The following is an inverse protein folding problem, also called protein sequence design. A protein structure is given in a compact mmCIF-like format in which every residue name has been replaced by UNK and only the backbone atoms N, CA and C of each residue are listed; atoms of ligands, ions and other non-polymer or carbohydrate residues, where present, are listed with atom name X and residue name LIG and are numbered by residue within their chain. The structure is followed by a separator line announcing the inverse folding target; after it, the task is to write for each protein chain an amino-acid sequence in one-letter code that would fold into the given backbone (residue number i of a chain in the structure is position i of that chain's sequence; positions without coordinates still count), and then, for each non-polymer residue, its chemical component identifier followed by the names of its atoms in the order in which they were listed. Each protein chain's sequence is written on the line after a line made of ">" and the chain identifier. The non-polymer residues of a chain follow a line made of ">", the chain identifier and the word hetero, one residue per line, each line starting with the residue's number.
data_IF_320193466994
#
_entry.id   IF_320193466994
#
_cell.length_a   1.000
_cell.length_b   1.000
_cell.length_c   1.000
_cell.angle_alpha   90.00
_cell.angle_beta   90.00
_cell.angle_gamma   90.00
#
_symmetry.space_group_name_H-M   'P 1'
#
loop_
_entity.id
_entity.type
_entity.pdbx_description
1 polymer ?
#
# COMPACT_ATOMS: atom_id res chain seq x y z
N UNK A 1 -12.47 3.92 -0.25
CA UNK A 1 -12.90 2.74 -0.31
C UNK A 1 -14.50 2.54 -0.03
N UNK A 2 -14.71 1.41 -0.96
CA UNK A 2 -16.16 1.36 -0.98
C UNK A 2 -16.37 -0.51 -1.07
N UNK A 3 -17.27 -0.78 -0.07
CA UNK A 3 -17.87 -1.98 -0.34
C UNK A 3 -18.70 -2.45 -1.31
N UNK A 4 -18.47 -3.54 -2.49
CA UNK A 4 -19.19 -4.05 -3.58
C UNK A 4 -19.19 -5.89 -3.29
N UNK A 5 -20.09 -6.08 -3.94
CA UNK A 5 -20.58 -7.68 -3.88
C UNK A 5 -19.44 -7.98 -5.40
N UNK A 6 -18.45 -9.03 -5.26
CA UNK A 6 -17.57 -9.39 -6.69
C UNK A 6 -18.13 -10.33 -7.48
N UNK A 7 -17.86 -10.67 -8.73
CA UNK A 7 -18.22 -11.24 -9.40
C UNK A 7 -17.95 -12.52 -9.36
N UNK A 8 -17.94 -13.78 -9.61
CA UNK A 8 -18.15 -14.92 -9.40
C UNK A 8 -16.78 -15.62 -9.08
N UNK A 9 -15.97 -14.86 -10.05
CA UNK A 9 -14.21 -15.22 -10.37
C UNK A 9 -13.07 -14.78 -9.35
N UNK A 10 -13.90 -13.37 -8.55
CA UNK A 10 -13.22 -12.81 -7.69
C UNK A 10 -13.73 -12.94 -6.32
N UNK A 11 -14.51 -14.03 -6.30
CA UNK A 11 -15.46 -13.83 -4.68
C UNK A 11 -14.46 -14.54 -3.38
N UNK A 12 -13.32 -14.95 -3.87
CA UNK A 12 -12.61 -15.18 -2.49
C UNK A 12 -11.22 -13.98 -2.79
N UNK A 13 -11.15 -13.05 -2.81
CA UNK A 13 -10.55 -11.85 -2.99
C UNK A 13 -11.11 -10.85 -1.74
N UNK A 14 -10.49 -10.19 -0.75
CA UNK A 14 -10.67 -9.56 -0.11
C UNK A 14 -10.62 -8.07 -0.69
N UNK A 15 -10.52 -7.58 -1.49
CA UNK A 15 -10.12 -6.78 -1.73
C UNK A 15 -9.78 -6.23 -3.34
N UNK A 16 -10.28 -5.19 -3.89
CA UNK A 16 -9.59 -4.84 -5.45
C UNK A 16 -8.96 -3.72 -5.37
N UNK A 17 -8.43 -3.17 -6.79
CA UNK A 17 -7.69 -1.68 -7.18
C UNK A 17 -9.12 -1.39 -8.24
N UNK A 18 -9.80 -0.94 -8.51
CA UNK A 18 -10.24 -0.41 -9.68
C UNK A 18 -9.32 0.98 -10.20
N UNK A 19 -9.26 0.63 -11.37
CA UNK A 19 -8.40 1.93 -11.75
C UNK A 19 -9.30 2.97 -12.70
N UNK A 20 -9.89 3.63 -11.75
CA UNK A 20 -10.18 5.00 -12.11
C UNK A 20 -9.39 6.62 -11.82
N UNK A 21 -9.82 7.61 -12.18
CA UNK A 21 -9.50 8.75 -11.60
C UNK A 21 -10.57 9.34 -11.15
N UNK A 22 -10.32 9.73 -9.24
CA UNK A 22 -8.88 8.88 -9.03
C UNK A 22 -9.33 7.05 -8.92
N UNK A 23 -7.93 6.70 -8.41
CA UNK A 23 -8.20 5.17 -8.26
C UNK A 23 -8.46 4.99 -6.85
N UNK A 24 -10.12 3.69 -7.07
CA UNK A 24 -10.68 3.55 -5.51
C UNK A 24 -10.18 2.00 -4.92
N UNK A 25 -10.17 1.47 -3.91
CA UNK A 25 -10.22 0.30 -3.25
C UNK A 25 -11.54 -0.36 -3.09
N UNK A 26 -12.13 -1.09 -3.92
CA UNK A 26 -13.13 -2.32 -3.35
C UNK A 26 -13.08 -3.15 -2.40
N UNK A 27 -13.54 -3.17 -1.59
CA UNK A 27 -13.41 -4.38 -0.23
C UNK A 27 -15.18 -5.30 -0.56
N UNK A 28 -15.09 -6.34 -0.82
CA UNK A 28 -15.53 -7.87 -0.85
C UNK A 28 -16.86 -7.49 0.42
N UNK A 29 -18.20 -6.86 -0.05
CA UNK A 29 -18.67 -7.09 0.44
C UNK A 29 -19.56 -8.34 0.79
N UNK A 30 -19.28 -9.43 0.49
CA UNK A 30 -19.25 -11.02 0.66
C UNK A 30 -18.34 -11.68 2.13
N UNK A 31 -17.41 -11.47 2.34
CA UNK A 31 -16.84 -11.72 3.17
C UNK A 31 -17.76 -11.84 4.76
N UNK A 32 -17.02 -12.85 5.20
CA UNK A 32 -17.67 -13.49 6.73
C UNK A 32 -17.98 -12.30 7.30
N UNK A 33 -19.62 -12.91 8.09
CA UNK A 33 -19.51 -11.64 8.99
C UNK A 33 -18.63 -11.19 10.53
N UNK A 34 -17.89 -12.19 10.48
CA UNK A 34 -17.14 -12.03 11.60
C UNK A 34 -15.78 -10.86 10.80
N UNK A 35 -15.59 -11.19 9.94
CA UNK A 35 -14.35 -10.36 9.13
C UNK A 35 -14.90 -8.96 8.89
N UNK A 36 -15.48 -9.10 7.63
CA UNK A 36 -16.61 -7.47 7.90
C UNK A 36 -16.80 -6.97 9.33
N UNK A 37 -17.63 -7.36 10.47
CA UNK A 37 -17.51 -6.44 11.90
C UNK A 37 -15.95 -6.21 12.15
N UNK A 38 -14.96 -6.89 12.27
CA UNK A 38 -13.77 -6.45 12.47
C UNK A 38 -13.50 -5.10 11.69
N UNK A 39 -13.06 -5.68 10.29
CA UNK A 39 -12.93 -4.45 9.23
C UNK A 39 -13.43 -2.89 9.28
N UNK A 40 -14.91 -3.30 9.84
CA UNK A 40 -15.98 -2.09 10.08
C UNK A 40 -15.98 -1.35 11.71
N UNK A 41 -14.86 -1.94 12.53
CA UNK A 41 -15.12 -1.56 13.73
C UNK A 41 -14.38 -0.06 13.79
N UNK A 42 -15.10 0.19 14.55
CA UNK A 42 -14.59 1.70 15.56
C UNK A 42 -13.24 1.71 15.85
N UNK A 43 -12.08 2.21 15.29
CA UNK A 43 -10.50 2.34 16.21
C UNK A 43 -11.10 3.30 17.86
N UNK A 44 -11.82 2.84 18.43
CA UNK A 44 -12.08 3.74 20.00
C UNK A 44 -11.61 2.76 20.60
N UNK A 45 -10.85 2.07 20.61
CA UNK A 45 -9.80 1.36 21.88
C UNK A 45 -8.45 0.67 21.38
N UNK A 46 -7.49 0.62 22.16
CA UNK A 46 -6.33 -0.07 21.32
C UNK A 46 -6.25 -1.73 21.69
N UNK A 47 -7.35 -2.11 21.97
CA UNK A 47 -7.75 -3.77 21.93
C UNK A 47 -7.50 -4.74 20.38
N UNK A 48 -7.07 -6.14 21.02
CA UNK A 48 -6.57 -7.09 19.68
C UNK A 48 -7.23 -6.34 18.47
N UNK A 49 -8.68 -6.68 18.26
CA UNK A 49 -8.78 -6.22 17.27
C UNK A 49 -9.38 -5.21 16.73
N UNK A 50 -9.00 -4.57 16.63
CA UNK A 50 -8.56 -2.56 16.87
C UNK A 50 -7.05 -2.99 16.07
N UNK A 51 -5.96 -3.30 16.31
CA UNK A 51 -4.71 -3.93 16.27
C UNK A 51 -4.93 -4.56 14.87
N UNK A 52 -5.71 -5.97 14.78
CA UNK A 52 -6.02 -7.08 14.01
C UNK A 52 -6.08 -6.16 12.32
N UNK A 53 -7.38 -5.42 12.93
CA UNK A 53 -7.96 -4.48 11.76
C UNK A 53 -6.92 -3.79 10.86
N UNK A 54 -6.29 -2.89 11.95
CA UNK A 54 -5.02 -1.96 11.28
C UNK A 54 -3.89 -2.47 10.67
N UNK A 55 -3.54 -3.44 11.22
CA UNK A 55 -2.76 -4.73 10.04
C UNK A 55 -3.04 -4.93 8.61
N UNK A 56 -4.36 -5.30 8.59
CA UNK A 56 -4.74 -5.59 7.37
C UNK A 56 -5.03 -4.60 6.54
N UNK A 57 -5.20 -3.31 7.04
CA UNK A 57 -5.36 -2.19 6.39
C UNK A 57 -3.92 -1.81 5.46
N UNK A 58 -3.23 -1.65 6.55
CA UNK A 58 -1.86 -0.94 6.71
C UNK A 58 -1.47 -1.77 5.60
N UNK A 59 -1.47 -3.35 5.20
CA UNK A 59 -0.81 -4.69 4.53
C UNK A 59 -1.41 -4.16 3.11
N UNK A 60 -2.81 -3.94 2.88
CA UNK A 60 -3.83 -3.74 2.01
C UNK A 60 -2.98 -2.12 1.25
N UNK A 61 -3.17 -1.10 2.13
CA UNK A 61 -2.44 -0.01 1.27
C UNK A 61 -1.23 -0.26 1.31
N UNK A 62 -0.26 -1.01 1.65
CA UNK A 62 1.25 -1.57 0.95
C UNK A 62 1.15 -1.50 0.20
N UNK A 63 0.13 -2.77 -0.50
CA UNK A 63 0.19 -3.03 -1.61
C UNK A 63 -0.40 -2.56 -2.48
N UNK A 64 -1.52 -1.51 -2.27
CA UNK A 64 -1.91 -0.47 -3.16
C UNK A 64 -1.22 0.64 -3.46
N UNK A 65 -0.36 1.15 -2.74
CA UNK A 65 0.36 2.02 -3.16
C UNK A 65 1.97 1.74 -3.89
N UNK A 66 1.95 0.27 -3.62
CA UNK A 66 3.56 -0.37 -4.39
C UNK A 66 2.93 -0.64 -6.18
N UNK A 67 1.30 -1.00 -6.22
CA UNK A 67 0.76 -0.72 -7.62
C UNK A 67 0.61 0.57 -7.80
N UNK A 68 0.05 1.59 -7.42
CA UNK A 68 0.29 2.53 -8.14
C UNK A 68 1.24 3.26 -7.97
N UNK A 69 2.31 3.45 -7.50
CA UNK A 69 3.58 3.94 -8.15
C UNK A 69 4.27 3.08 -8.90
N UNK A 70 4.43 1.95 -9.31
CA UNK A 70 4.91 1.09 -9.97
C UNK A 70 3.64 1.41 -11.33
N UNK A 71 2.46 1.55 -11.62
CA UNK A 71 1.79 2.11 -12.05
C UNK A 71 1.91 3.75 -13.12
N UNK A 72 2.46 4.46 -12.24
CA UNK A 72 3.15 6.21 -12.62
C UNK A 72 4.26 6.08 -13.57
N UNK A 73 5.16 4.49 -12.53
CA UNK A 73 6.50 4.61 -13.58
C UNK A 73 6.00 3.99 -14.74
N UNK A 74 5.41 2.82 -14.56
CA UNK A 74 5.31 2.52 -16.27
C UNK A 74 4.82 3.21 -16.61
N UNK A 75 3.69 4.04 -16.82
CA UNK A 75 3.02 5.25 -17.78
C UNK A 75 4.25 6.01 -18.18
N UNK A 76 5.36 6.72 -17.14
CA UNK A 76 6.28 7.45 -17.25
C UNK A 76 7.31 6.54 -18.51
N UNK A 77 7.57 5.55 -18.45
CA UNK A 77 8.27 4.53 -19.60
C UNK A 77 7.39 4.49 -21.10
N UNK A 78 6.77 4.31 -20.54
CA UNK A 78 5.53 4.32 -21.96
C UNK A 78 5.43 5.29 -22.82
N UNK A 79 5.53 6.56 -22.23
CA UNK A 79 5.50 8.19 -23.09
C UNK A 79 6.58 8.05 -23.35
N UNK A 80 7.80 8.09 -22.51
CA UNK A 80 9.08 8.26 -23.13
C UNK A 80 9.69 7.21 -24.17
N UNK A 81 9.02 5.85 -24.17
CA UNK A 81 8.99 5.36 -25.22
C UNK A 81 8.26 5.10 -26.49
N UNK A 82 6.78 6.04 -26.34
CA UNK A 82 6.45 6.56 -27.66
C UNK A 82 6.80 7.91 -28.30
N UNK A 83 7.35 8.02 -27.51
CA UNK A 83 8.47 9.59 -27.67
C UNK A 83 9.53 10.14 -26.96
N UNK A 84 10.78 9.59 -27.50
CA UNK A 84 12.22 9.70 -27.13
C UNK A 84 12.56 10.88 -27.02
N UNK A 85 12.41 11.97 -27.46
CA UNK A 85 12.28 13.40 -27.50
C UNK A 85 12.18 14.71 -26.58
N UNK A 86 10.75 13.94 -26.00
CA UNK A 86 9.88 14.45 -25.03
C UNK A 86 11.15 14.66 -23.71
N UNK A 87 10.97 16.20 -23.29
CA UNK A 87 11.74 16.16 -21.63
C UNK A 87 11.25 15.41 -20.83
N UNK A 88 12.00 15.00 -19.47
CA UNK A 88 11.27 14.33 -18.31
C UNK A 88 10.14 15.06 -17.99
N UNK A 89 10.02 16.71 -18.02
CA UNK A 89 9.25 17.75 -17.94
C UNK A 89 7.84 17.14 -18.44
N UNK A 90 7.83 17.61 -19.61
CA UNK A 90 6.62 17.17 -20.98
C UNK A 90 6.43 15.71 -20.49
N UNK A 91 7.36 14.88 -19.94
CA UNK A 91 6.58 13.67 -19.84
C UNK A 91 5.75 13.29 -18.83
N UNK A 92 5.85 13.95 -17.56
CA UNK A 92 5.54 14.16 -16.44
C UNK A 92 4.37 15.02 -16.51
N UNK A 93 3.97 16.34 -17.29
CA UNK A 93 2.87 16.84 -17.81
C UNK A 93 1.88 16.17 -18.49
N UNK A 94 2.47 14.91 -18.93
CA UNK A 94 1.24 13.86 -19.67
C UNK A 94 0.76 12.46 -18.76
N UNK A 95 1.05 12.86 -17.73
CA UNK A 95 0.72 11.89 -16.58
C UNK A 95 -0.69 12.26 -15.84
N UNK A 96 -1.53 11.14 -15.98
CA UNK A 96 -2.66 11.79 -15.12
C UNK A 96 -2.40 12.40 -13.69
N UNK A 97 -3.39 13.25 -13.18
CA UNK A 97 -3.28 13.72 -11.83
C UNK A 97 -2.95 12.82 -10.71
N UNK A 98 -3.63 11.63 -10.63
CA UNK A 98 -3.32 10.85 -9.39
C UNK A 98 -2.57 9.80 -9.62
N UNK A 99 -1.68 9.36 -10.98
CA UNK A 99 0.03 9.12 -11.21
C UNK A 99 0.88 10.53 -10.44
N UNK A 100 0.46 11.39 -10.68
CA UNK A 100 1.87 12.67 -11.00
C UNK A 100 1.69 13.14 -9.28
N UNK A 101 0.50 12.82 -8.51
CA UNK A 101 0.04 12.76 -6.78
C UNK A 101 1.33 11.39 -6.33
N UNK A 102 0.77 10.45 -6.29
CA UNK A 102 0.88 9.51 -6.16
C UNK A 102 2.67 8.85 -6.23
N UNK A 103 3.31 9.75 -7.47
CA UNK A 103 4.51 9.82 -7.52
C UNK A 103 5.54 10.52 -7.03
N UNK A 104 5.01 11.78 -6.10
CA UNK A 104 5.19 12.76 -5.56
C UNK A 104 5.66 12.47 -4.24
N UNK A 105 4.36 11.45 -3.60
CA UNK A 105 4.77 11.34 -2.39
C UNK A 105 5.91 10.58 -2.10
N UNK A 106 6.15 9.70 -3.09
CA UNK A 106 7.43 8.57 -3.21
C UNK A 106 8.67 8.56 -3.44
N UNK A 107 8.85 9.78 -4.21
CA UNK A 107 9.75 10.13 -5.17
C UNK A 107 10.93 10.46 -4.20
N UNK A 108 11.16 11.18 -3.53
CA UNK A 108 11.81 11.68 -2.69
C UNK A 108 13.09 10.67 -1.75
N UNK A 109 12.16 9.52 -1.22
CA UNK A 109 12.53 8.84 -0.78
C UNK A 109 12.92 7.63 -1.79
N UNK A 110 12.23 7.43 -2.87
CA UNK A 110 12.72 6.41 -4.15
C UNK A 110 14.22 7.23 -4.52
N UNK A 111 14.52 8.20 -4.77
CA UNK A 111 15.65 9.03 -5.09
C UNK A 111 16.59 9.48 -3.72
N UNK A 112 16.49 9.13 -2.58
CA UNK A 112 17.52 9.39 -1.66
C UNK A 112 17.65 10.90 -1.58
N UNK A 113 16.61 11.07 -2.07
CA UNK A 113 17.04 13.09 -2.21
C UNK A 113 16.11 14.10 -1.02
N UNK A 114 16.66 15.17 -1.03
CA UNK A 114 15.68 16.34 -0.20
C UNK A 114 15.34 17.47 -1.17
N UNK A 115 15.65 17.01 -2.21
CA UNK A 115 14.89 17.92 -3.16
C UNK A 115 13.47 18.17 -3.18
N UNK A 116 12.46 19.36 -3.52
CA UNK A 116 11.36 19.32 -3.63
C UNK A 116 10.71 18.12 -4.61
N UNK A 117 9.56 17.81 -3.78
CA UNK A 117 8.98 16.07 -4.74
C UNK A 117 8.81 16.50 -6.20
N UNK A 118 8.43 17.59 -6.99
CA UNK A 118 8.36 17.95 -8.07
C UNK A 118 9.76 17.30 -9.26
N UNK A 119 10.60 18.48 -8.80
CA UNK A 119 12.08 17.85 -8.89
C UNK A 119 12.70 16.71 -8.88
N UNK A 120 12.08 16.09 -7.48
CA UNK A 120 12.28 14.53 -7.16
C UNK A 120 11.45 13.04 -8.55
N UNK A 121 10.18 13.67 -8.56
CA UNK A 121 9.56 12.97 -9.98
C UNK A 121 9.92 13.16 -11.16
N UNK A 122 10.51 14.43 -11.55
CA UNK A 122 11.82 14.67 -13.12
C UNK A 122 13.25 14.00 -12.63
N UNK A 123 13.51 14.37 -12.15
CA UNK A 123 14.38 13.41 -11.62
C UNK A 123 14.49 11.66 -11.97
N UNK A 124 13.19 11.16 -10.95
CA UNK A 124 12.77 9.81 -11.05
C UNK A 124 12.72 9.16 -12.88
N UNK A 125 12.21 10.74 -13.74
CA UNK A 125 11.97 10.15 -14.82
C UNK A 125 13.13 10.10 -16.24
N UNK A 126 14.11 10.79 -15.35
CA UNK A 126 15.41 11.06 -16.24
C UNK A 126 15.89 9.63 -15.72
N UNK A 127 15.74 9.05 -14.44
CA UNK A 127 16.30 7.78 -14.29
C UNK A 127 15.61 6.97 -14.74
N UNK A 128 14.56 6.59 -15.06
CA UNK A 128 13.31 5.57 -15.89
C UNK A 128 13.69 5.60 -17.34
N UNK A 129 14.66 6.01 -17.59
CA UNK A 129 15.04 6.20 -19.10
C UNK A 129 15.52 5.04 -19.36
N UNK A 130 16.67 4.45 -17.78
CA UNK A 130 17.50 3.08 -18.44
C UNK A 130 16.33 1.93 -17.84
N UNK A 131 16.24 1.28 -18.49
CA UNK A 131 15.81 -0.68 -17.86
C UNK A 131 15.92 -1.29 -16.72
N UNK A 132 17.74 -1.06 -16.43
CA UNK A 132 18.63 -1.06 -15.38
C UNK A 132 17.57 -0.42 -13.97
N UNK A 133 17.38 0.75 -14.20
CA UNK A 133 16.64 1.51 -12.94
C UNK A 133 15.59 1.39 -12.70
N UNK A 134 14.93 0.84 -14.06
CA UNK A 134 13.60 0.68 -13.23
C UNK A 134 13.24 -0.56 -12.82
N UNK A 135 13.75 -1.71 -12.82
CA UNK A 135 14.48 -2.72 -12.18
C UNK A 135 14.90 -2.33 -10.69
N UNK A 136 15.84 -1.91 -10.18
CA UNK A 136 16.31 -1.45 -8.88
C UNK A 136 15.18 -0.25 -8.16
N UNK A 137 14.57 0.48 -8.72
CA UNK A 137 13.71 1.18 -8.12
C UNK A 137 12.28 0.36 -7.59
N UNK A 138 11.80 -0.77 -8.53
CA UNK A 138 10.96 -1.47 -8.24
C UNK A 138 10.78 -2.10 -6.47
N UNK A 139 12.38 -3.14 -7.15
CA UNK A 139 13.10 -3.58 -5.84
C UNK A 139 13.10 -2.47 -4.42
N UNK A 140 13.65 -1.60 -4.80
CA UNK A 140 13.32 -0.54 -3.51
C UNK A 140 12.39 0.35 -3.03
N UNK A 141 11.43 0.04 -3.92
CA UNK A 141 10.18 0.52 -3.40
C UNK A 141 9.44 -0.01 -2.53
N UNK A 142 9.15 -0.97 -2.64
CA UNK A 142 8.75 -2.07 -1.61
C UNK A 142 8.69 -1.59 -0.42
N UNK A 143 10.89 -1.80 -0.14
CA UNK A 143 11.06 -1.74 0.71
C UNK A 143 11.02 0.29 1.76
N UNK A 144 10.79 0.93 0.71
CA UNK A 144 10.24 2.05 1.02
C UNK A 144 8.91 2.08 1.62
N UNK A 145 7.62 1.32 0.95
CA UNK A 145 6.41 1.73 1.40
C UNK A 145 6.10 1.16 2.40
N UNK A 146 7.04 -0.42 2.60
CA UNK A 146 6.63 -0.62 4.17
C UNK A 146 7.18 0.32 5.32
N UNK A 147 8.47 1.25 5.34
CA UNK A 147 8.86 1.96 5.83
C UNK A 147 8.01 2.95 6.40
N UNK A 148 7.28 3.42 5.24
CA UNK A 148 6.54 4.98 5.45
C UNK A 148 4.82 4.10 6.02
N UNK A 149 4.32 3.20 5.53
CA UNK A 149 3.58 2.39 6.26
C UNK A 149 3.56 1.97 7.36
N UNK A 150 4.72 1.59 7.99
CA UNK A 150 5.08 1.29 9.34
C UNK A 150 4.19 -0.25 9.55
N UNK A 151 4.15 -1.16 8.89
CA UNK A 151 3.78 -2.22 8.77
C UNK A 151 4.53 -3.18 9.71
N UNK A 152 5.61 -2.75 9.69
CA UNK A 152 6.51 -3.82 10.74
C UNK A 152 6.62 -3.38 12.07
N UNK A 153 6.23 -2.07 12.17
CA UNK A 153 5.85 -1.66 13.90
C UNK A 153 4.58 -2.40 14.36
N UNK A 154 3.84 -2.49 13.37
CA UNK A 154 2.08 -2.71 13.68
C UNK A 154 2.07 -4.24 13.90
N UNK A 155 2.57 -5.07 13.08
CA UNK A 155 2.97 -6.75 13.39
C UNK A 155 3.74 -6.78 14.92
N UNK A 156 4.65 -5.71 15.02
CA UNK A 156 5.49 -6.68 16.47
C UNK A 156 4.47 -5.72 17.37
N UNK A 157 3.25 -5.41 17.62
CA UNK A 157 2.81 -4.52 18.05
C UNK A 157 1.99 -5.74 18.29
N UNK A 158 1.44 -6.67 17.58
CA UNK A 158 0.43 -7.19 17.37
C UNK A 158 0.57 -8.48 17.90
N UNK A 159 2.08 -8.80 17.42
CA UNK A 159 2.73 -10.31 17.95
C UNK A 159 2.73 -10.34 19.48
N UNK A 160 3.09 -9.06 19.81
CA UNK A 160 3.50 -8.94 21.61
C UNK A 160 1.89 -9.58 21.98
N UNK A 161 0.92 -8.29 22.14
CA UNK A 161 -0.47 -8.55 22.35
C UNK A 161 -1.22 -10.03 22.05
N UNK A 162 -0.53 -10.70 21.34
CA UNK A 162 -1.41 -12.31 20.80
C UNK A 162 -0.85 -13.12 21.92
N UNK A 163 0.78 -12.92 22.47
CA UNK A 163 1.45 -13.51 23.60
C UNK A 163 0.81 -13.26 24.86
N UNK A 164 0.48 -11.96 25.25
CA UNK A 164 0.26 -12.18 26.78
C UNK A 164 -1.19 -12.62 26.67
N UNK A 165 -1.97 -12.13 25.47
CA UNK A 165 -3.38 -13.13 25.59
C UNK A 165 -3.12 -14.96 26.18
N UNK A 166 -2.13 -15.22 24.89
CA UNK A 166 -2.14 -16.75 25.54
C UNK A 166 -1.60 -17.41 26.86
N UNK A 167 -0.89 -16.17 27.95
CA UNK A 167 -0.07 -16.63 28.58
C UNK A 167 -1.31 -16.69 29.63
N UNK A 168 -1.97 -15.24 29.59
CA UNK A 168 -2.97 -15.33 30.71
C UNK A 168 -4.17 -16.61 30.42
N UNK A 169 -4.24 -17.02 29.23
CA UNK A 169 -5.33 -17.81 28.98
C UNK A 169 -4.48 -19.21 29.60
N UNK A 170 -3.00 -19.80 29.40
CA UNK A 170 -2.85 -20.31 29.95
C UNK A 170 -2.60 -20.51 31.70
N UNK A 171 -2.11 -19.36 32.67
CA UNK A 171 -2.74 -18.89 33.81
C UNK A 171 -4.11 -19.21 33.99
N UNK A 172 -4.57 -18.96 33.63
CA UNK A 172 -6.50 -19.01 34.11
C UNK A 172 -6.69 -20.96 34.29
N UNK A 173 -6.63 -21.37 33.18
CA UNK A 173 -6.34 -22.97 32.90
C UNK A 173 -5.84 -23.60 34.00
N UNK A 174 -4.74 -22.99 34.62
CA UNK A 174 -4.14 -24.04 35.35
C UNK A 174 -4.73 -24.06 37.12
N UNK A 175 -5.07 -22.51 37.17
CA UNK A 175 -6.31 -21.96 38.25
C UNK A 175 -7.42 -22.50 38.23
N UNK A 176 -7.84 -23.12 37.30
CA UNK A 176 -9.50 -23.55 36.91
C UNK A 176 -9.19 -25.54 37.92
N UNK A 177 -7.55 -25.74 37.21
CA UNK A 177 -7.43 -27.54 37.64
C UNK A 177 -7.20 -27.32 38.82
N UNK A 178 -6.54 -26.15 39.72
CA UNK A 178 -5.79 -26.56 41.12
C UNK A 178 -6.74 -26.52 42.27
#
# INVERSE_FOLDING_TARGET
>A
IRWQSFPPENRDQLWRLVPSEPPVIEMNAEVSASLKKLLMSKALRKDIDSLQRDVIFTSICSTVWTMLVATGMNSIQNIQNANSELSSEQVIEQLPPSQLQTLALFSTSLMETNIPAHEAVITLANELRSPESFQKLILKMSSIIQKETKIMELAEIMARNCRFESENIKQLKKEEIA
#
